data_IF_563904596289
#
_entry.id   IF_563904596289
#
_cell.length_a   1.000
_cell.length_b   1.000
_cell.length_c   1.000
_cell.angle_alpha   90.00
_cell.angle_beta   90.00
_cell.angle_gamma   90.00
#
_symmetry.space_group_name_H-M   'P 1'
#
loop_
_entity.id
_entity.type
_entity.pdbx_description
1 polymer ?
#
# COMPACT_ATOMS: atom_id res chain seq x y z
N UNK A 1 -16.07 6.78 12.13
CA UNK A 1 -16.39 8.30 12.45
C UNK A 1 -15.75 9.02 11.86
N UNK A 2 -15.82 10.54 12.10
CA UNK A 2 -15.37 11.46 11.40
C UNK A 2 -14.44 11.86 11.81
N UNK A 3 -13.61 11.62 13.09
CA UNK A 3 -12.30 11.58 13.36
C UNK A 3 -11.75 10.78 12.36
N UNK A 4 -11.91 9.80 11.65
CA UNK A 4 -10.69 8.62 10.97
C UNK A 4 -10.71 9.55 9.46
N UNK A 5 -12.10 9.82 9.34
CA UNK A 5 -11.62 10.90 7.92
C UNK A 5 -10.86 12.09 8.20
N UNK A 6 -10.85 12.94 9.33
CA UNK A 6 -9.78 13.63 9.45
C UNK A 6 -8.58 13.12 9.75
N UNK A 7 -7.91 12.21 9.78
CA UNK A 7 -6.64 11.48 10.03
C UNK A 7 -6.05 11.51 9.08
N UNK A 8 -6.60 10.89 7.47
CA UNK A 8 -6.43 10.52 6.41
C UNK A 8 -7.00 12.05 5.24
N UNK A 9 -6.12 12.56 4.75
CA UNK A 9 -6.51 13.95 4.07
C UNK A 9 -6.20 13.41 3.03
N UNK A 10 -6.58 14.06 2.12
CA UNK A 10 -6.43 14.28 0.65
C UNK A 10 -5.46 13.82 0.05
N UNK A 11 -4.62 14.63 0.97
CA UNK A 11 -3.17 14.77 0.00
C UNK A 11 -2.68 13.17 0.57
N UNK A 12 -2.85 12.81 2.06
CA UNK A 12 -1.94 11.67 2.36
C UNK A 12 -3.20 10.18 1.22
N UNK A 13 -4.54 10.83 0.99
CA UNK A 13 -4.73 9.80 -0.16
C UNK A 13 -3.94 9.43 -1.05
N UNK A 14 -4.02 10.49 -1.77
CA UNK A 14 -3.27 10.84 -3.08
C UNK A 14 -1.53 10.00 -2.86
N UNK A 15 -0.83 9.86 -1.67
CA UNK A 15 0.25 9.50 -1.64
C UNK A 15 -0.40 7.83 -1.74
N UNK A 16 -1.08 7.87 -1.02
CA UNK A 16 -1.33 6.19 -1.07
C UNK A 16 -1.42 5.61 -2.14
N UNK A 17 -2.55 6.25 -3.01
CA UNK A 17 -2.90 5.66 -4.00
C UNK A 17 -1.76 5.52 -5.02
N UNK A 18 -0.37 6.13 -5.04
CA UNK A 18 0.34 6.20 -5.87
C UNK A 18 1.61 5.17 -4.80
N UNK A 19 1.38 4.65 -3.41
CA UNK A 19 2.25 3.87 -3.28
C UNK A 19 1.49 2.42 -4.04
N UNK A 20 0.36 2.38 -3.77
CA UNK A 20 -0.51 1.34 -4.29
C UNK A 20 -0.03 0.62 -5.74
N UNK A 21 -0.23 2.05 -6.47
CA UNK A 21 -0.40 1.77 -7.67
C UNK A 21 1.45 1.23 -8.38
N UNK A 22 2.15 1.91 -7.40
CA UNK A 22 3.96 0.95 -7.60
C UNK A 22 3.68 -0.58 -7.35
N UNK A 23 3.06 -0.65 -5.99
CA UNK A 23 3.44 -2.25 -5.61
C UNK A 23 2.35 -2.57 -6.76
N UNK A 24 1.48 -2.34 -7.32
CA UNK A 24 1.03 -3.24 -8.65
C UNK A 24 1.41 -3.36 -9.48
N UNK A 25 2.39 -2.57 -9.79
CA UNK A 25 3.07 -2.13 -11.36
C UNK A 25 4.31 -3.58 -10.98
N UNK A 26 4.91 -2.96 -10.03
CA UNK A 26 6.07 -4.52 -9.52
C UNK A 26 5.92 -5.26 -9.27
N UNK A 27 4.87 -5.59 -8.86
CA UNK A 27 4.29 -7.06 -8.40
C UNK A 27 4.77 -7.61 -6.81
N UNK A 28 5.81 -7.29 -6.52
CA UNK A 28 6.93 -7.75 -5.28
C UNK A 28 7.69 -6.48 -5.29
N UNK A 29 7.59 -5.41 -4.04
CA UNK A 29 8.87 -4.64 -4.15
C UNK A 29 8.99 -4.96 -2.56
N UNK A 30 10.45 -4.59 -2.35
CA UNK A 30 10.64 -4.01 -0.80
C UNK A 30 10.30 -2.58 0.17
N UNK A 31 10.05 -2.40 0.70
CA UNK A 31 10.54 -1.61 1.49
C UNK A 31 11.00 0.01 1.16
N UNK A 32 12.61 -0.82 1.26
CA UNK A 32 13.34 0.15 0.78
C UNK A 32 13.18 0.86 -0.48
N UNK A 33 13.12 0.02 -1.73
CA UNK A 33 12.58 0.37 -3.11
C UNK A 33 11.25 1.07 -3.18
N UNK A 34 10.33 0.50 -2.34
CA UNK A 34 9.09 1.50 -2.19
C UNK A 34 8.98 2.65 -1.57
N UNK A 35 9.94 2.87 -0.74
CA UNK A 35 9.84 4.34 -0.48
C UNK A 35 10.93 5.35 -1.24
N UNK A 36 11.81 4.76 -2.00
CA UNK A 36 12.65 5.48 -2.98
C UNK A 36 11.92 5.87 -4.36
N UNK A 37 10.84 4.81 -4.85
CA UNK A 37 10.04 4.94 -6.02
C UNK A 37 8.78 6.23 -5.84
N UNK A 38 8.33 5.97 -4.69
CA UNK A 38 7.51 6.93 -4.15
C UNK A 38 7.47 8.50 -3.85
N UNK A 39 9.52 8.60 -3.56
CA UNK A 39 9.66 9.95 -3.20
C UNK A 39 9.47 10.41 -1.92
N UNK A 40 8.66 9.43 -0.51
CA UNK A 40 8.92 9.86 0.71
C UNK A 40 9.95 9.08 1.50
N UNK A 41 9.69 10.08 2.67
CA UNK A 41 10.40 9.61 3.69
C UNK A 41 10.23 8.75 4.47
N UNK A 42 11.41 7.68 4.63
CA UNK A 42 10.93 6.68 5.70
C UNK A 42 9.58 7.12 6.98
N UNK A 43 9.97 7.61 7.43
CA UNK A 43 9.27 8.31 8.27
C UNK A 43 7.59 8.12 7.89
N UNK A 44 7.37 9.01 6.84
CA UNK A 44 5.94 9.39 6.42
C UNK A 44 5.25 7.88 6.09
N UNK A 45 6.29 7.38 5.18
CA UNK A 45 5.71 5.46 5.11
C UNK A 45 5.47 5.39 5.92
N UNK A 46 6.22 5.12 7.45
CA UNK A 46 5.80 4.25 8.50
C UNK A 46 4.37 5.16 8.53
N UNK A 47 4.38 5.86 8.73
CA UNK A 47 2.77 6.64 9.11
C UNK A 47 1.93 5.51 7.94
N UNK A 48 1.79 6.11 6.88
CA UNK A 48 1.03 5.39 5.61
C UNK A 48 0.36 3.95 6.11
N UNK A 49 2.02 3.38 6.63
CA UNK A 49 1.61 1.57 6.18
C UNK A 49 0.47 1.53 6.74
N UNK A 50 0.05 1.73 8.13
CA UNK A 50 -1.28 0.93 8.24
C UNK A 50 -2.41 1.17 7.38
N UNK A 51 -2.56 2.73 7.05
CA UNK A 51 -3.70 2.97 6.31
C UNK A 51 -3.70 2.15 4.91
N UNK A 52 -2.66 1.67 4.23
CA UNK A 52 -2.16 0.94 3.08
C UNK A 52 -3.34 -0.46 3.51
N UNK A 53 -2.54 -1.04 4.23
CA UNK A 53 -3.29 -2.38 4.51
C UNK A 53 -4.87 -2.31 5.11
N UNK A 54 -4.87 -1.42 5.67
CA UNK A 54 -6.42 -1.16 5.86
C UNK A 54 -7.18 -0.97 5.11
N UNK A 55 -6.96 0.07 3.65
CA UNK A 55 -7.73 0.65 2.64
C UNK A 55 -7.85 -0.05 1.54
N UNK A 56 -6.85 -0.56 0.71
CA UNK A 56 -6.02 -1.73 0.11
C UNK A 56 -6.47 -2.85 0.35
N UNK A 57 -6.80 -3.78 1.31
CA UNK A 57 -6.16 -5.30 1.58
C UNK A 57 -6.45 -6.40 0.43
N UNK A 58 -7.17 -5.87 -0.68
CA UNK A 58 -7.58 -6.62 -2.05
C UNK A 58 -7.01 -6.72 -3.06
N UNK A 59 -5.98 -4.99 -2.65
CA UNK A 59 -4.80 -4.74 -3.70
C UNK A 59 -3.50 -5.25 -3.42
N UNK A 60 -3.29 -4.84 -2.39
CA UNK A 60 -1.90 -4.77 -2.20
C UNK A 60 -1.80 -5.54 -0.55
N UNK A 61 -0.50 -6.35 -0.31
CA UNK A 61 -0.51 -6.91 1.04
C UNK A 61 0.77 -6.98 1.30
N UNK A 62 1.61 -7.09 2.74
CA UNK A 62 2.76 -6.95 3.58
C UNK A 62 3.02 -8.54 3.58
N UNK A 63 3.97 -9.03 3.22
CA UNK A 63 4.62 -10.21 3.38
C UNK A 63 5.53 -9.82 4.78
N UNK A 64 5.30 -10.40 5.68
CA UNK A 64 6.05 -10.05 6.68
C UNK A 64 7.35 -10.88 7.03
N UNK A 65 7.64 -12.25 6.13
CA UNK A 65 8.75 -13.23 6.15
C UNK A 65 9.54 -12.52 5.19
N UNK A 66 9.18 -12.05 3.94
CA UNK A 66 10.05 -11.57 3.15
C UNK A 66 10.51 -10.34 3.24
N UNK A 67 9.33 -9.50 4.03
CA UNK A 67 9.15 -7.93 4.07
C UNK A 67 9.09 -7.25 2.95
N UNK A 68 8.54 -7.87 1.89
CA UNK A 68 8.30 -7.00 0.87
C UNK A 68 6.64 -6.67 0.81
N UNK A 69 6.66 -5.96 0.07
CA UNK A 69 4.99 -5.91 -0.41
C UNK A 69 4.85 -6.24 -1.60
N UNK A 70 3.45 -6.77 -1.64
CA UNK A 70 3.02 -8.06 -2.81
C UNK A 70 1.81 -7.54 -3.11
N UNK A 71 1.62 -7.46 -4.74
CA UNK A 71 0.55 -6.94 -5.28
C UNK A 71 -0.51 -8.39 -5.62
N UNK A 72 -1.70 -8.71 -4.64
CA UNK A 72 -2.48 -9.50 -5.05
C UNK A 72 -3.48 -9.60 -5.99
N UNK A 73 -3.04 -10.80 -6.65
CA UNK A 73 -3.25 -11.19 -7.95
C UNK A 73 -5.02 -11.49 -8.26
N UNK A 74 -5.12 -11.09 -9.30
CA UNK A 74 -6.73 -10.86 -9.53
C UNK A 74 -7.55 -12.43 -9.92
N UNK A 75 -6.56 -13.14 -10.33
CA UNK A 75 -6.88 -14.27 -10.34
C UNK A 75 -7.00 -15.59 -9.27
N UNK A 76 -6.76 -14.70 -7.86
CA UNK A 76 -6.92 -15.37 -6.30
C UNK A 76 -8.51 -15.10 -6.59
N UNK A 77 -9.21 -14.00 -6.65
CA UNK A 77 -9.95 -13.29 -6.50
C UNK A 77 -10.90 -14.26 -7.54
N UNK A 78 -10.98 -13.97 -8.77
CA UNK A 78 -11.40 -14.73 -9.61
C UNK A 78 -12.04 -16.41 -9.92
N UNK A 79 -11.20 -16.54 -9.03
CA UNK A 79 -11.72 -18.31 -8.82
C UNK A 79 -12.61 -18.59 -8.11
N UNK A 80 -13.27 -17.56 -7.56
CA UNK A 80 -14.76 -18.10 -7.03
C UNK A 80 -15.76 -18.25 -7.83
N UNK A 81 -15.45 -18.20 -9.03
CA UNK A 81 -16.79 -17.86 -10.00
C UNK A 81 -17.08 -19.39 -10.12
#
# INVERSE_FOLDING_TARGET
MLWRTEMTTRKEMSRINRIVEIIEKEGVISKVQLVMKSQISISYYEKLKPFIEEIYPHRVRYDRITKNWEAVKREDIDENK
#
